data_IF_372331246046
#
_entry.id   IF_372331246046
#
_cell.length_a   1.000
_cell.length_b   1.000
_cell.length_c   1.000
_cell.angle_alpha   90.00
_cell.angle_beta   90.00
_cell.angle_gamma   90.00
#
_symmetry.space_group_name_H-M   'P 1'
#
loop_
_entity.id
_entity.type
_entity.pdbx_description
1 polymer ?
#
# COMPACT_ATOMS: atom_id res chain seq x y z
N UNK A 1 -33.05 -3.74 -11.31
CA UNK A 1 -33.63 -4.91 -10.85
C UNK A 1 -32.98 -4.89 -9.08
N UNK A 2 -33.94 -5.36 -8.04
CA UNK A 2 -33.29 -5.29 -6.73
C UNK A 2 -32.67 -6.60 -6.36
N UNK A 3 -31.60 -6.30 -5.79
CA UNK A 3 -30.60 -7.46 -5.40
C UNK A 3 -31.56 -8.51 -4.27
N UNK A 4 -31.90 -9.38 -5.49
CA UNK A 4 -32.49 -10.89 -4.41
C UNK A 4 -31.28 -11.31 -3.27
N UNK A 5 -32.08 -11.08 -2.49
CA UNK A 5 -31.29 -11.23 -0.78
C UNK A 5 -31.71 -12.87 -0.83
N UNK A 6 -30.38 -13.69 -0.64
CA UNK A 6 -30.37 -15.29 -0.40
C UNK A 6 -30.26 -15.17 1.37
N UNK A 7 -29.63 -16.37 2.22
CA UNK A 7 -30.03 -16.66 3.10
C UNK A 7 -28.28 -16.41 3.55
N UNK A 8 -27.37 -17.10 2.48
CA UNK A 8 -26.33 -17.55 2.66
C UNK A 8 -24.96 -15.66 2.04
N UNK A 9 -26.33 -14.89 1.47
CA UNK A 9 -25.70 -13.73 1.31
C UNK A 9 -25.44 -12.78 3.10
N UNK A 10 -26.27 -13.40 3.65
CA UNK A 10 -26.02 -12.89 5.35
C UNK A 10 -24.36 -13.53 5.90
N UNK A 11 -23.87 -14.83 5.03
CA UNK A 11 -22.92 -15.33 5.67
C UNK A 11 -22.25 -14.09 5.16
N UNK A 12 -22.07 -14.32 3.93
CA UNK A 12 -21.18 -13.06 2.83
C UNK A 12 -20.57 -12.08 3.84
N UNK A 13 -22.26 -11.35 4.09
CA UNK A 13 -21.61 -9.67 5.00
C UNK A 13 -21.23 -10.44 6.07
N UNK A 14 -21.65 -10.96 6.99
CA UNK A 14 -21.06 -11.22 7.93
C UNK A 14 -19.73 -11.86 8.13
N UNK A 15 -18.69 -12.95 7.10
CA UNK A 15 -17.24 -12.35 6.93
C UNK A 15 -17.10 -10.84 6.96
N UNK A 16 -17.26 -9.75 5.50
CA UNK A 16 -17.14 -9.08 5.56
C UNK A 16 -16.59 -8.37 6.74
N UNK A 17 -17.81 -8.24 7.58
CA UNK A 17 -17.89 -7.50 8.74
C UNK A 17 -17.41 -7.67 9.81
N UNK A 18 -17.19 -9.37 10.44
CA UNK A 18 -15.73 -9.85 11.17
C UNK A 18 -14.59 -9.48 10.35
N UNK A 19 -14.29 -9.15 9.17
CA UNK A 19 -13.03 -9.16 8.53
C UNK A 19 -12.68 -7.36 9.06
N UNK A 20 -13.67 -6.67 8.76
CA UNK A 20 -13.62 -5.13 9.19
C UNK A 20 -13.55 -5.13 10.99
N UNK A 21 -14.17 -5.56 11.53
CA UNK A 21 -13.67 -5.58 13.13
C UNK A 21 -12.40 -6.16 13.82
N UNK A 22 -12.14 -7.70 13.42
CA UNK A 22 -10.75 -7.92 13.33
C UNK A 22 -9.50 -7.19 13.37
N UNK A 23 -9.85 -6.22 11.72
CA UNK A 23 -8.72 -5.00 11.44
C UNK A 23 -8.69 -4.34 11.80
N UNK A 24 -10.09 -3.44 12.76
CA UNK A 24 -9.93 -2.14 13.28
C UNK A 24 -9.18 -2.81 14.80
N UNK A 25 -9.76 -3.51 15.17
CA UNK A 25 -9.06 -4.23 16.68
C UNK A 25 -8.06 -4.37 16.61
N UNK A 26 -7.30 -5.02 15.80
CA UNK A 26 -6.15 -4.86 15.19
C UNK A 26 -5.14 -3.57 15.47
N UNK A 27 -5.87 -2.33 14.61
CA UNK A 27 -5.03 -1.65 14.81
C UNK A 27 -5.29 -0.79 16.04
N UNK A 28 -6.36 -1.09 16.47
CA UNK A 28 -6.33 -0.03 18.00
C UNK A 28 -5.91 -0.67 18.81
N UNK A 29 -5.49 -2.05 18.64
CA UNK A 29 -4.45 -2.88 19.86
C UNK A 29 -2.83 -1.97 19.66
N UNK A 30 -2.73 -1.41 18.16
CA UNK A 30 -1.15 -1.12 17.94
C UNK A 30 -0.82 -0.08 17.87
N UNK A 31 -1.85 0.98 17.40
CA UNK A 31 -2.01 2.20 17.44
C UNK A 31 -2.62 2.81 18.67
N UNK A 32 -3.71 2.88 19.53
CA UNK A 32 -4.46 3.02 19.90
C UNK A 32 -4.62 3.04 20.92
N UNK A 33 -3.18 3.22 21.82
CA UNK A 33 -2.70 3.67 23.53
C UNK A 33 -1.84 5.39 22.95
N UNK A 34 -2.66 6.35 23.47
CA UNK A 34 -1.85 7.43 23.44
C UNK A 34 -0.99 7.83 24.16
N UNK A 35 -0.42 7.34 25.38
CA UNK A 35 0.86 7.23 26.10
C UNK A 35 1.68 6.94 25.39
N UNK A 36 1.57 6.34 24.40
CA UNK A 36 3.19 5.33 23.29
C UNK A 36 2.78 6.96 22.45
N UNK A 37 1.82 7.16 21.79
CA UNK A 37 1.79 8.38 20.82
C UNK A 37 2.59 9.72 20.87
N UNK A 38 1.99 10.28 22.07
CA UNK A 38 2.50 11.73 22.55
C UNK A 38 3.95 11.66 22.96
N UNK A 39 4.45 9.99 23.51
CA UNK A 39 5.82 10.12 24.18
C UNK A 39 6.76 9.87 22.46
N UNK A 40 6.48 9.51 21.44
CA UNK A 40 7.08 9.14 20.48
C UNK A 40 7.12 10.83 19.77
N UNK A 41 6.47 11.62 20.06
CA UNK A 41 5.97 13.22 19.43
C UNK A 41 7.17 13.40 20.42
N UNK A 42 7.60 13.59 21.60
CA UNK A 42 8.34 14.22 22.47
C UNK A 42 10.08 13.71 22.68
N UNK A 43 9.96 12.08 22.17
CA UNK A 43 11.44 11.63 21.76
C UNK A 43 12.04 12.41 20.39
N UNK A 44 10.99 12.54 19.43
CA UNK A 44 11.23 13.28 18.14
C UNK A 44 11.54 14.77 18.19
N UNK A 45 11.12 15.68 19.09
CA UNK A 45 11.76 16.64 19.34
C UNK A 45 12.92 16.75 20.35
N UNK A 46 13.32 16.18 20.89
CA UNK A 46 14.69 16.17 21.82
C UNK A 46 16.03 15.19 21.07
N UNK A 47 15.85 14.36 20.16
CA UNK A 47 16.56 13.94 19.51
C UNK A 47 17.73 14.80 18.60
N UNK A 48 17.40 16.07 18.57
CA UNK A 48 18.43 17.05 17.83
C UNK A 48 19.84 17.19 18.69
N UNK A 49 19.77 16.84 19.81
CA UNK A 49 20.68 17.07 20.71
C UNK A 49 21.52 15.88 20.94
N UNK A 50 21.54 14.98 21.34
CA UNK A 50 22.63 13.77 21.71
C UNK A 50 22.44 12.47 20.90
N UNK A 51 24.11 12.10 20.64
CA UNK A 51 24.24 10.79 19.99
C UNK A 51 23.75 9.31 20.74
N UNK A 52 23.63 8.47 20.41
CA UNK A 52 23.71 7.17 20.63
C UNK A 52 22.90 6.45 21.17
N UNK A 53 22.51 4.94 20.88
CA UNK A 53 21.86 4.28 21.58
C UNK A 53 20.32 3.60 21.72
N UNK A 54 19.88 2.03 21.36
CA UNK A 54 18.98 1.38 21.65
C UNK A 54 17.21 2.07 21.98
N UNK A 55 17.07 1.48 20.96
CA UNK A 55 15.22 0.81 21.04
C UNK A 55 14.60 2.06 21.18
N UNK A 56 14.07 2.35 20.01
CA UNK A 56 12.06 2.16 20.16
C UNK A 56 11.75 1.73 18.40
N UNK A 57 11.15 0.54 18.87
CA UNK A 57 10.34 -0.16 17.84
C UNK A 57 8.75 0.70 17.85
N UNK A 58 9.01 1.59 16.83
CA UNK A 58 7.88 2.44 16.01
C UNK A 58 7.73 3.74 15.63
N UNK A 59 8.80 4.22 15.77
CA UNK A 59 9.12 6.02 15.50
C UNK A 59 9.25 5.84 14.03
N UNK A 60 8.96 6.47 13.04
CA UNK A 60 9.69 6.63 11.74
C UNK A 60 10.56 8.09 12.03
N UNK A 61 11.37 7.77 11.96
CA UNK A 61 12.58 9.00 11.65
C UNK A 61 12.11 9.58 10.17
N UNK A 62 11.84 11.19 10.59
CA UNK A 62 11.75 11.80 9.72
C UNK A 62 12.75 11.94 8.34
N UNK A 63 13.96 11.81 8.58
CA UNK A 63 14.93 10.95 7.51
C UNK A 63 14.87 9.78 6.73
N UNK A 64 14.23 8.87 7.59
CA UNK A 64 13.87 7.67 6.47
C UNK A 64 12.99 7.77 5.60
N UNK A 65 11.62 8.59 5.48
CA UNK A 65 10.64 8.75 4.83
C UNK A 65 11.31 9.20 3.33
N UNK A 66 12.89 9.80 2.93
CA UNK A 66 13.11 10.23 2.16
C UNK A 66 14.58 10.01 1.83
N UNK A 67 15.71 9.57 2.11
CA UNK A 67 16.28 8.64 1.94
C UNK A 67 16.78 7.42 1.50
N UNK A 68 17.62 7.47 1.09
CA UNK A 68 17.83 5.79 0.56
C UNK A 68 18.04 4.82 2.13
N UNK A 69 18.55 3.42 1.39
CA UNK A 69 18.75 2.61 2.54
C UNK A 69 20.40 2.35 2.08
N UNK A 70 20.77 2.80 0.95
CA UNK A 70 22.28 2.88 0.38
C UNK A 70 23.08 4.02 0.76
N UNK A 71 24.41 3.90 1.12
CA UNK A 71 25.47 4.84 2.16
C UNK A 71 25.84 5.52 0.34
N UNK A 72 25.61 6.80 0.90
CA UNK A 72 26.35 7.51 -0.65
C UNK A 72 25.23 7.32 -1.52
N UNK A 73 24.31 7.01 -1.47
CA UNK A 73 23.12 7.56 -2.78
C UNK A 73 22.36 9.15 -2.54
N UNK A 74 22.84 9.87 -3.13
CA UNK A 74 22.34 11.59 -2.61
C UNK A 74 20.65 11.12 -3.02
N UNK A 75 19.49 12.02 -1.79
CA UNK A 75 18.20 11.83 -1.71
C UNK A 75 17.18 11.99 -2.82
N UNK A 76 18.19 12.95 -3.78
CA UNK A 76 17.94 13.20 -4.82
C UNK A 76 17.49 12.40 -6.15
N UNK A 77 18.06 11.17 -5.74
CA UNK A 77 17.79 10.04 -6.94
C UNK A 77 16.59 9.19 -6.32
N UNK A 78 16.31 9.20 -4.97
CA UNK A 78 15.05 8.52 -4.35
C UNK A 78 13.87 9.26 -4.89
N UNK A 79 14.29 10.57 -4.94
CA UNK A 79 12.72 11.80 -5.15
C UNK A 79 12.65 11.79 -6.86
N UNK A 80 13.94 11.58 -8.13
CA UNK A 80 13.60 11.68 -8.98
C UNK A 80 13.06 10.10 -9.41
N UNK A 81 13.20 9.29 -8.80
CA UNK A 81 12.61 7.76 -8.75
C UNK A 81 11.16 7.69 -8.90
N UNK A 82 10.61 8.40 -7.46
CA UNK A 82 9.04 8.47 -7.36
C UNK A 82 8.40 9.57 -8.22
N UNK A 83 9.42 10.54 -8.61
CA UNK A 83 8.18 11.04 -9.59
C UNK A 83 8.21 10.62 -10.69
N UNK A 84 9.31 10.39 -11.53
CA UNK A 84 8.97 9.05 -12.85
C UNK A 84 8.08 8.35 -12.88
N UNK A 85 8.35 7.56 -11.23
CA UNK A 85 7.14 6.20 -11.15
C UNK A 85 5.92 6.70 -11.10
N UNK A 86 5.64 8.16 -10.28
CA UNK A 86 4.00 8.51 -10.30
C UNK A 86 3.78 9.38 -12.06
N UNK A 87 4.63 9.62 -12.39
CA UNK A 87 4.32 10.13 -14.58
C UNK A 87 4.37 9.20 -15.29
N UNK A 88 4.84 8.12 -15.11
CA UNK A 88 4.45 6.80 -15.94
C UNK A 88 3.45 6.20 -15.85
N UNK A 89 3.08 5.81 -14.04
CA UNK A 89 1.96 4.67 -13.99
C UNK A 89 0.82 5.62 -13.96
N UNK A 90 0.76 7.48 -13.85
CA UNK A 90 -0.28 8.11 -14.34
C UNK A 90 -0.54 7.90 -15.79
N UNK A 91 0.75 8.19 -16.65
CA UNK A 91 0.55 8.14 -17.90
C UNK A 91 -0.40 6.74 -18.36
N UNK A 92 0.16 5.58 -17.78
CA UNK A 92 -0.49 4.27 -17.80
C UNK A 92 -2.35 4.26 -17.52
N UNK A 93 -2.51 4.91 -16.28
CA UNK A 93 -3.76 4.57 -16.02
C UNK A 93 -4.48 5.63 -17.27
N UNK A 94 -3.96 6.92 -17.29
CA UNK A 94 -4.56 7.67 -18.41
C UNK A 94 -4.68 7.24 -19.52
N UNK A 95 -3.75 6.52 -19.93
CA UNK A 95 -4.09 5.64 -21.52
C UNK A 95 -5.25 5.00 -21.27
N UNK A 96 -5.39 3.75 -19.97
CA UNK A 96 -6.45 3.39 -20.45
C UNK A 96 -7.71 3.75 -20.01
N UNK A 97 -7.86 5.16 -19.06
CA UNK A 97 -9.21 5.71 -19.20
C UNK A 97 -9.62 5.98 -20.79
N UNK A 98 -8.76 6.18 -21.41
CA UNK A 98 -8.92 6.79 -22.30
C UNK A 98 -9.03 6.20 -23.65
N UNK A 99 -8.76 4.62 -23.32
CA UNK A 99 -9.70 3.54 -23.96
C UNK A 99 -10.58 2.90 -23.73
N UNK A 100 -10.92 2.73 -22.58
CA UNK A 100 -11.66 2.03 -21.84
C UNK A 100 -12.93 2.72 -20.91
N UNK A 101 -12.87 4.09 -20.69
CA UNK A 101 -13.49 5.23 -20.22
C UNK A 101 -13.36 4.48 -18.32
N UNK A 102 -14.40 5.58 -17.45
CA UNK A 102 -13.63 5.51 -16.66
C UNK A 102 -15.07 4.41 -16.01
N UNK A 103 -15.29 3.74 -16.50
CA UNK A 103 -15.99 2.41 -16.46
C UNK A 103 -15.00 1.47 -15.83
N UNK A 104 -13.55 1.09 -15.89
CA UNK A 104 -12.06 0.73 -15.36
C UNK A 104 -12.41 0.50 -13.87
N UNK A 105 -12.81 1.81 -13.38
CA UNK A 105 -12.39 1.95 -11.64
C UNK A 105 -13.51 1.20 -11.41
N UNK A 106 -14.29 0.49 -12.08
CA UNK A 106 -14.97 -0.89 -10.82
C UNK A 106 -14.42 -2.07 -10.96
N UNK A 107 -13.56 -2.00 -11.44
CA UNK A 107 -11.61 -2.68 -10.91
C UNK A 107 -11.35 -2.94 -10.21
N UNK A 108 -10.84 -3.82 -9.25
CA UNK A 108 -10.23 -4.04 -8.02
C UNK A 108 -8.91 -3.01 -8.44
N UNK A 109 -7.80 -4.32 -9.70
CA UNK A 109 -6.87 -3.56 -10.02
C UNK A 109 -6.44 -2.42 -10.10
N UNK A 110 -7.52 -1.43 -10.92
CA UNK A 110 -7.84 0.01 -11.35
C UNK A 110 -7.23 0.79 -9.55
N UNK A 111 -8.51 0.26 -8.34
CA UNK A 111 -8.02 0.58 -7.10
C UNK A 111 -6.82 0.98 -6.58
N UNK A 112 -6.22 -0.59 -7.09
CA UNK A 112 -5.14 -0.38 -6.37
C UNK A 112 -3.81 0.25 -7.28
N UNK A 113 -3.62 0.26 -8.65
CA UNK A 113 -2.86 0.77 -9.39
C UNK A 113 -2.76 2.23 -9.08
N UNK A 114 -4.30 2.90 -8.39
CA UNK A 114 -4.38 4.49 -8.39
C UNK A 114 -3.90 4.58 -6.88
N UNK A 115 -3.90 3.66 -6.13
CA UNK A 115 -3.41 3.49 -4.50
C UNK A 115 -1.79 3.70 -4.49
N UNK A 116 -1.48 3.28 -5.60
CA UNK A 116 -0.09 3.08 -6.02
C UNK A 116 0.34 4.26 -7.06
N UNK A 117 -0.46 4.62 -7.31
CA UNK A 117 0.25 6.19 -7.88
C UNK A 117 0.14 7.64 -6.58
N UNK A 118 -0.98 7.33 -6.11
CA UNK A 118 -0.78 8.27 -5.20
C UNK A 118 0.38 7.43 -3.87
N UNK A 119 0.28 7.02 -3.47
CA UNK A 119 1.31 6.65 -2.80
C UNK A 119 2.59 7.41 -3.40
N UNK A 120 3.51 7.33 -4.46
CA UNK A 120 4.60 7.48 -5.40
C UNK A 120 4.37 9.18 -5.30
N UNK A 121 2.92 9.83 -5.58
CA UNK A 121 2.82 11.12 -5.74
C UNK A 121 3.04 11.64 -4.08
N UNK A 122 3.07 11.04 -3.18
CA UNK A 122 2.84 11.55 -1.69
C UNK A 122 4.01 11.02 -1.06
N UNK A 123 4.89 10.23 -1.76
CA UNK A 123 6.38 9.92 -1.68
C UNK A 123 7.08 10.72 -2.19
N UNK A 124 6.97 11.61 -3.14
CA UNK A 124 7.68 12.40 -3.98
C UNK A 124 7.58 13.91 -3.45
N UNK A 125 6.59 13.95 -3.15
CA UNK A 125 6.29 15.20 -1.96
C UNK A 125 6.67 15.18 -0.55
N UNK A 126 6.35 14.37 -0.05
CA UNK A 126 7.72 14.08 1.47
C UNK A 126 8.85 14.51 1.38
N UNK A 127 9.49 13.90 -0.22
CA UNK A 127 11.25 13.81 -0.45
C UNK A 127 10.99 14.95 -0.65
N UNK A 128 10.36 15.76 -1.50
CA UNK A 128 10.99 17.33 -1.93
C UNK A 128 10.87 18.16 -0.75
N UNK A 129 9.73 18.07 0.14
CA UNK A 129 9.74 19.13 1.33
C UNK A 129 10.94 18.54 2.76
N UNK A 130 11.30 17.05 2.55
CA UNK A 130 12.53 16.84 3.42
C UNK A 130 13.57 17.44 3.17
N UNK A 131 13.83 17.79 1.69
CA UNK A 131 15.04 17.85 1.14
C UNK A 131 15.23 19.87 1.30
N UNK A 132 14.22 20.11 0.97
CA UNK A 132 14.29 21.97 1.01
C UNK A 132 13.83 22.35 2.42
N UNK A 133 13.53 21.61 3.57
CA UNK A 133 13.24 21.63 5.08
C UNK A 133 14.75 21.96 5.46
N UNK A 134 16.13 20.67 5.10
CA UNK A 134 17.26 20.97 5.55
C UNK A 134 18.10 21.99 5.03
N UNK A 135 17.93 22.14 3.65
CA UNK A 135 18.12 23.71 2.96
C UNK A 135 18.00 24.96 3.70
N UNK A 136 16.87 25.29 4.09
CA UNK A 136 16.42 26.45 4.78
C UNK A 136 16.20 26.51 6.32
N UNK A 137 16.99 25.88 6.90
CA UNK A 137 16.83 25.64 8.56
C UNK A 137 17.03 26.88 9.56
N UNK A 138 16.48 28.19 9.27
CA UNK A 138 15.69 29.13 10.07
C UNK A 138 14.31 29.11 10.85
N UNK A 139 13.96 27.52 10.89
CA UNK A 139 12.33 27.74 11.32
C UNK A 139 12.25 28.38 12.78
N UNK A 140 11.41 29.13 13.26
CA UNK A 140 11.09 29.24 14.70
C UNK A 140 10.42 28.33 15.53
N UNK A 141 10.80 27.98 17.09
CA UNK A 141 10.28 26.97 17.64
C UNK A 141 8.92 26.55 17.42
N UNK A 142 7.71 27.45 17.41
CA UNK A 142 6.68 26.68 17.29
C UNK A 142 6.45 26.69 15.87
N UNK A 143 6.31 27.12 15.06
CA UNK A 143 6.65 26.72 13.28
C UNK A 143 7.38 24.99 13.19
N UNK A 144 8.44 24.62 13.96
CA UNK A 144 9.35 23.80 13.79
C UNK A 144 8.38 22.76 14.87
N UNK A 145 7.35 23.20 15.48
CA UNK A 145 6.47 22.10 16.11
C UNK A 145 5.27 21.55 15.04
N UNK A 146 4.44 22.59 14.68
CA UNK A 146 3.65 22.42 13.89
C UNK A 146 4.30 21.26 12.47
N UNK A 147 5.12 21.82 11.85
CA UNK A 147 5.61 21.24 10.97
C UNK A 147 5.70 19.87 11.15
N UNK A 148 6.76 19.68 12.41
CA UNK A 148 7.14 17.90 12.62
C UNK A 148 5.97 17.43 12.84
N UNK A 149 4.70 18.48 13.44
CA UNK A 149 3.57 16.88 13.86
C UNK A 149 3.00 16.72 12.12
N UNK A 150 3.25 17.77 11.32
CA UNK A 150 2.76 17.01 9.80
C UNK A 150 3.51 16.45 9.06
N UNK A 151 4.39 16.48 9.29
CA UNK A 151 5.32 15.27 8.68
C UNK A 151 5.41 14.21 9.30
N UNK A 152 5.24 13.68 10.81
CA UNK A 152 4.78 12.68 11.32
C UNK A 152 3.50 12.09 10.54
N UNK A 153 2.57 13.30 10.46
CA UNK A 153 1.35 12.52 10.18
C UNK A 153 1.23 11.94 8.49
N UNK A 154 1.97 12.83 7.82
CA UNK A 154 2.07 12.90 6.29
C UNK A 154 3.26 11.18 5.96
N UNK A 155 3.95 11.10 6.86
CA UNK A 155 5.00 10.07 7.26
C UNK A 155 3.98 8.57 7.48
N UNK A 156 3.26 8.64 8.85
CA UNK A 156 2.25 7.84 8.73
C UNK A 156 1.53 7.08 7.91
N UNK A 157 0.80 8.23 7.17
CA UNK A 157 -0.04 8.09 6.13
C UNK A 157 0.89 7.22 4.90
N UNK A 158 1.85 7.95 4.62
CA UNK A 158 2.80 7.35 3.59
C UNK A 158 3.14 5.69 4.07
N UNK A 159 3.29 5.50 4.95
CA UNK A 159 3.40 4.27 5.54
C UNK A 159 2.46 3.04 5.49
N UNK A 160 1.14 3.71 5.84
CA UNK A 160 -0.36 3.03 5.79
C UNK A 160 -0.45 2.33 4.29
N UNK A 161 -0.46 3.49 3.48
CA UNK A 161 -0.50 3.48 1.96
C UNK A 161 0.50 2.15 1.28
N UNK A 162 1.97 2.79 1.30
CA UNK A 162 2.82 1.98 1.06
C UNK A 162 2.56 0.06 1.68
N UNK A 163 2.03 -0.14 2.68
CA UNK A 163 1.97 -1.53 2.85
C UNK A 163 0.53 -2.05 2.25
N UNK A 164 -0.50 -1.06 2.25
CA UNK A 164 -1.60 -1.06 1.67
C UNK A 164 -1.46 -1.71 0.09
N UNK A 165 -0.58 -0.76 -0.74
CA UNK A 165 0.20 -1.60 -2.19
C UNK A 165 0.69 -2.40 -2.08
N UNK A 166 1.88 -2.69 -1.39
CA UNK A 166 2.20 -3.56 -1.12
C UNK A 166 1.57 -5.18 -1.15
N UNK A 167 0.48 -5.47 -0.12
CA UNK A 167 -0.42 -6.49 -0.53
C UNK A 167 -0.92 -6.89 -1.63
N UNK A 168 -2.09 -5.63 -2.22
CA UNK A 168 -2.92 -5.38 -2.94
C UNK A 168 -2.12 -5.75 -4.30
N UNK A 169 -0.87 -5.10 -4.67
CA UNK A 169 -0.09 -5.21 -5.44
C UNK A 169 0.18 -7.26 -6.00
N UNK A 170 0.90 -7.62 -4.74
CA UNK A 170 0.93 -9.13 -5.05
C UNK A 170 -0.74 -9.88 -5.31
N UNK A 171 -1.48 -9.47 -4.41
CA UNK A 171 -2.74 -9.87 -4.54
C UNK A 171 -3.12 -9.97 -6.13
N UNK A 172 -2.86 -9.00 -6.99
CA UNK A 172 -3.61 -8.40 -7.86
C UNK A 172 -2.55 -9.22 -8.87
N UNK A 173 -1.27 -9.52 -8.95
CA UNK A 173 -0.30 -9.76 -9.75
C UNK A 173 -0.82 -11.42 -9.39
N UNK A 174 -0.52 -12.07 -8.77
CA UNK A 174 -0.75 -13.70 -8.35
C UNK A 174 -1.99 -13.78 -8.57
N UNK A 175 -3.35 -13.34 -8.55
CA UNK A 175 -4.44 -13.37 -9.77
C UNK A 175 -4.14 -13.25 -11.28
N UNK A 176 -3.88 -11.78 -11.55
CA UNK A 176 -3.17 -12.25 -12.77
C UNK A 176 -2.41 -12.85 -13.95
N UNK A 177 -1.79 -13.06 -12.95
CA UNK A 177 -0.25 -14.01 -13.88
C UNK A 177 -0.73 -15.62 -13.62
N UNK A 178 -1.31 -16.24 -12.35
CA UNK A 178 -0.93 -17.13 -12.15
C UNK A 178 -2.58 -17.84 -12.36
N UNK A 179 -3.67 -17.19 -12.53
CA UNK A 179 -4.98 -17.95 -12.74
C UNK A 179 -5.53 -16.54 -13.93
N UNK A 180 -5.85 -15.42 -13.90
CA UNK A 180 -5.77 -14.94 -15.46
C UNK A 180 -5.18 -15.02 -16.46
N UNK A 181 -4.01 -14.83 -16.58
CA UNK A 181 -3.57 -15.50 -17.48
C UNK A 181 -3.46 -16.59 -18.83
N UNK A 182 -3.52 -17.73 -17.95
CA UNK A 182 -3.44 -18.90 -18.03
C UNK A 182 -5.05 -19.12 -18.57
N UNK A 183 -6.07 -18.71 -17.93
CA UNK A 183 -7.38 -18.95 -18.45
C UNK A 183 -7.72 -18.41 -19.90
N UNK A 184 -7.47 -17.25 -20.01
CA UNK A 184 -7.36 -16.06 -21.09
C UNK A 184 -6.35 -16.50 -22.59
N UNK A 185 -5.28 -16.98 -22.36
CA UNK A 185 -4.24 -17.63 -23.05
C UNK A 185 -4.91 -18.85 -23.79
N UNK A 186 -5.90 -19.87 -22.94
CA UNK A 186 -6.33 -20.97 -23.23
C UNK A 186 -7.81 -20.43 -24.62
N UNK A 187 -8.26 -19.36 -24.42
CA UNK A 187 -9.51 -19.09 -25.26
C UNK A 187 -8.87 -17.96 -26.12
N UNK A 188 -7.92 -18.07 -26.70
CA UNK A 188 -6.72 -16.46 -27.93
C UNK A 188 -7.60 -15.40 -27.47
N UNK A 189 -7.71 -15.06 -26.65
CA UNK A 189 -7.82 -13.97 -26.15
C UNK A 189 -6.62 -12.65 -25.96
N UNK A 190 -6.95 -11.94 -26.77
CA UNK A 190 -5.97 -10.32 -27.06
C UNK A 190 -5.51 -9.93 -25.61
N UNK A 191 -4.95 -10.48 -25.16
CA UNK A 191 -4.23 -9.83 -24.21
C UNK A 191 -3.42 -8.40 -24.52
N UNK A 192 -4.37 -7.16 -24.17
CA UNK A 192 -3.76 -6.32 -24.69
C UNK A 192 -2.57 -5.82 -23.87
N UNK A 193 -1.90 -5.61 -24.43
CA UNK A 193 -0.34 -5.09 -24.00
C UNK A 193 -0.34 -3.47 -22.62
N UNK A 194 -1.33 -3.10 -22.49
CA UNK A 194 -1.57 -2.39 -21.26
C UNK A 194 -1.78 -3.33 -20.10
N UNK A 195 -2.85 -4.35 -20.02
CA UNK A 195 -3.21 -4.84 -19.28
C UNK A 195 -1.78 -5.20 -18.64
N UNK A 196 -1.04 -6.13 -19.29
CA UNK A 196 0.44 -6.68 -19.31
C UNK A 196 0.95 -4.95 -18.49
N UNK A 197 1.17 -4.24 -19.14
CA UNK A 197 2.04 -3.40 -18.79
C UNK A 197 1.33 -2.49 -17.42
N UNK A 198 0.36 -2.74 -17.29
CA UNK A 198 0.04 -2.07 -15.83
C UNK A 198 0.59 -3.52 -14.49
N UNK A 199 0.30 -4.45 -14.94
CA UNK A 199 0.59 -5.21 -13.76
C UNK A 199 2.41 -5.36 -13.94
N UNK A 200 2.67 -5.55 -14.58
CA UNK A 200 4.34 -5.64 -14.75
C UNK A 200 4.64 -4.27 -14.28
N UNK A 201 4.68 -2.82 -14.32
CA UNK A 201 4.96 -1.90 -14.04
C UNK A 201 4.21 -1.91 -12.50
N UNK A 202 3.74 -1.85 -11.93
CA UNK A 202 2.95 -2.12 -10.80
C UNK A 202 3.73 -2.41 -9.91
N UNK A 203 4.14 -4.08 -9.93
CA UNK A 203 4.88 -4.60 -9.39
C UNK A 203 6.34 -3.90 -9.22
N UNK A 204 6.89 -3.79 -10.54
CA UNK A 204 8.11 -3.55 -10.49
C UNK A 204 8.94 -1.90 -10.24
N UNK A 205 7.98 -1.56 -10.10
CA UNK A 205 8.18 0.19 -9.37
C UNK A 205 7.94 -0.13 -7.94
N UNK A 206 7.10 -0.91 -6.98
CA UNK A 206 6.94 -0.73 -5.67
C UNK A 206 8.28 -1.98 -5.30
N UNK A 207 8.34 -2.71 -5.72
CA UNK A 207 9.53 -3.94 -4.98
C UNK A 207 11.12 -2.76 -5.89
N UNK A 208 11.22 -1.43 -6.76
CA UNK A 208 11.82 -0.42 -6.60
C UNK A 208 12.41 0.23 -5.98
N UNK A 209 11.34 0.64 -5.53
CA UNK A 209 11.12 1.83 -4.47
C UNK A 209 11.52 1.57 -2.58
N UNK A 210 10.98 -0.51 -2.82
CA UNK A 210 11.68 -1.18 -1.31
C UNK A 210 12.78 -1.33 -1.18
N UNK A 211 13.42 -1.65 -2.65
CA UNK A 211 15.24 -1.41 -2.91
C UNK A 211 15.53 -0.66 -2.61
N UNK A 212 15.13 0.73 -2.79
CA UNK A 212 15.48 2.25 -2.29
C UNK A 212 15.44 2.76 -1.10
N UNK A 213 14.24 2.68 -0.98
CA UNK A 213 13.62 3.15 0.49
C UNK A 213 14.08 2.36 1.72
N UNK A 214 14.53 2.82 3.36
CA UNK A 214 14.64 2.38 4.52
C UNK A 214 13.05 2.24 5.30
N UNK A 215 12.21 2.31 5.01
CA UNK A 215 10.38 2.25 5.10
C UNK A 215 11.00 0.63 5.86
N UNK A 216 10.24 0.66 7.55
CA UNK A 216 9.49 -0.26 7.92
C UNK A 216 8.34 -1.12 7.54
N UNK A 217 8.42 -2.26 7.60
CA UNK A 217 7.03 -3.16 7.13
C UNK A 217 6.44 -3.77 8.36
N UNK A 218 5.73 -3.11 9.07
CA UNK A 218 5.07 -3.69 10.30
C UNK A 218 4.16 -5.02 10.09
N UNK A 219 4.01 -5.98 10.61
CA UNK A 219 3.11 -7.02 10.35
C UNK A 219 1.96 -6.84 10.22
N UNK A 220 1.42 -6.30 11.64
CA UNK A 220 0.08 -5.48 12.25
C UNK A 220 -0.74 -4.93 11.24
N UNK A 221 -0.26 -4.15 10.46
CA UNK A 221 -0.82 -2.99 9.39
C UNK A 221 -0.96 -3.67 8.31
N UNK A 222 -1.33 -5.20 7.71
CA UNK A 222 -2.09 -5.92 7.24
C UNK A 222 -3.44 -5.87 7.42
N UNK A 223 -3.87 -4.94 8.82
CA UNK A 223 -5.19 -4.82 8.67
C UNK A 223 -5.72 -3.66 7.78
N UNK A 224 -4.30 -2.74 7.77
CA UNK A 224 -5.29 -1.68 6.40
C UNK A 224 -5.20 -2.02 5.12
N UNK A 225 -4.79 -3.12 4.40
CA UNK A 225 -4.95 -3.71 3.36
C UNK A 225 -5.90 -5.08 3.53
N UNK A 226 -6.49 -4.95 4.44
CA UNK A 226 -8.00 -6.13 4.69
C UNK A 226 -8.79 -4.78 4.42
N UNK A 227 -8.71 -3.85 5.27
CA UNK A 227 -9.84 -3.05 5.27
C UNK A 227 -10.16 -2.09 4.03
N UNK A 228 -8.63 -1.98 3.16
CA UNK A 228 -9.19 -1.72 1.81
C UNK A 228 -9.72 -2.38 1.17
N UNK A 229 -9.52 -3.36 0.77
CA UNK A 229 -10.37 -4.53 -0.06
C UNK A 229 -11.70 -5.04 0.57
N UNK A 230 -12.11 -4.63 2.06
CA UNK A 230 -13.22 -4.96 2.98
C UNK A 230 -13.78 -3.59 1.49
N UNK A 231 -13.45 -2.60 1.75
CA UNK A 231 -13.96 -0.88 1.23
C UNK A 231 -14.37 -1.17 0.02
N UNK A 232 -13.46 -1.97 -0.82
CA UNK A 232 -14.08 -2.31 -2.61
C UNK A 232 -15.02 -3.24 -2.46
N UNK A 233 -15.28 -4.24 -1.71
CA UNK A 233 -16.65 -5.35 -1.51
C UNK A 233 -17.96 -4.49 -1.68
N UNK A 234 -17.75 -3.40 -0.60
CA UNK A 234 -18.61 -2.86 0.35
C UNK A 234 -19.01 -1.60 -1.17
N UNK A 235 -17.73 -1.02 -1.93
CA UNK A 235 -18.68 -0.26 -3.28
C UNK A 235 -19.28 -1.14 -3.98
N UNK A 236 -18.96 -2.24 -4.57
CA UNK A 236 -19.39 -3.06 -5.30
C UNK A 236 -20.47 -3.45 -4.69
N UNK A 237 -20.88 -3.66 -3.18
CA UNK A 237 -22.19 -4.07 -3.24
C UNK A 237 -23.46 -2.77 -3.31
N UNK A 238 -22.52 -1.71 -3.05
CA UNK A 238 -23.51 -0.12 -3.10
C UNK A 238 -24.06 -0.46 -5.05
N UNK A 239 -23.42 -0.20 -5.67
CA UNK A 239 -23.27 -0.43 -7.37
C UNK A 239 -24.35 -1.15 -7.52
N UNK A 240 -24.08 -2.68 -6.91
CA UNK A 240 -25.72 -3.48 -7.76
C UNK A 240 -26.26 -3.41 -6.90
N UNK A 241 -26.84 -2.48 -5.44
CA UNK A 241 -28.13 -2.13 -5.40
C UNK A 241 -28.45 -1.22 -5.81
N UNK A 242 -27.75 -0.17 -6.46
CA UNK A 242 -28.13 0.91 -7.60
C UNK A 242 -28.51 0.09 -8.65
N UNK A 243 -28.38 -1.00 -9.00
CA UNK A 243 -29.02 -1.71 -10.00
C UNK A 243 -28.04 -1.95 -11.30
N UNK A 244 -26.28 -1.82 -11.11
CA UNK A 244 -26.09 -2.41 -12.00
C UNK A 244 -25.83 -3.71 -12.47
N UNK A 245 -25.65 -4.52 -13.31
CA UNK A 245 -26.12 -5.44 -13.63
C UNK A 245 -25.27 -6.76 -13.36
N UNK A 246 -23.92 -6.36 -13.63
CA UNK A 246 -22.66 -7.17 -13.59
C UNK A 246 -21.49 -7.37 -12.40
N UNK A 247 -21.17 -8.32 -12.25
CA UNK A 247 -20.32 -8.26 -11.76
C UNK A 247 -18.59 -8.24 -12.28
N UNK A 248 -17.69 -7.22 -11.78
CA UNK A 248 -16.09 -7.33 -12.07
C UNK A 248 -15.36 -8.27 -12.33
N UNK A 249 -16.16 -9.04 -11.08
CA UNK A 249 -15.30 -10.31 -11.38
C UNK A 249 -16.26 -11.56 -10.56
N UNK A 250 -16.18 -12.71 -10.85
CA UNK A 250 -17.02 -13.78 -10.79
C UNK A 250 -17.50 -14.36 -9.37
N UNK A 251 -16.16 -14.04 -8.80
CA UNK A 251 -16.01 -14.62 -7.11
C UNK A 251 -16.82 -13.22 -6.42
N UNK A 252 -17.16 -12.32 -6.73
CA UNK A 252 -17.88 -11.23 -6.04
C UNK A 252 -19.56 -11.62 -6.08
N UNK A 253 -19.47 -12.75 -7.07
CA UNK A 253 -21.01 -12.54 -7.50
C UNK A 253 -21.78 -13.12 -6.24
N UNK A 254 -23.15 -12.80 -5.90
CA UNK A 254 -24.03 -13.38 -4.85
C UNK A 254 -24.79 -14.07 -5.13
N UNK A 255 -25.28 -14.18 -6.23
CA UNK A 255 -25.95 -14.91 -6.76
C UNK A 255 -25.66 -16.48 -6.82
N UNK A 256 -25.23 -16.95 -6.07
CA UNK A 256 -24.56 -18.06 -5.83
C UNK A 256 -24.36 -19.24 -4.82
N UNK A 257 -24.90 -19.91 -4.71
CA UNK A 257 -24.81 -20.88 -3.06
C UNK A 257 -23.22 -20.82 -3.05
N UNK A 258 -22.29 -20.93 -3.77
CA UNK A 258 -20.80 -20.73 -3.29
C UNK A 258 -20.26 -19.10 -3.18
N UNK A 259 -21.04 -18.93 -2.88
CA UNK A 259 -20.24 -17.14 -2.47
C UNK A 259 -19.72 -17.28 -1.08
N UNK A 260 -20.21 -17.53 -0.27
CA UNK A 260 -19.60 -17.63 1.43
C UNK A 260 -18.10 -18.43 1.51
N UNK A 261 -18.43 -19.36 0.01
CA UNK A 261 -16.83 -19.75 -0.10
C UNK A 261 -15.72 -19.00 -0.67
N UNK A 262 -16.21 -18.37 -1.44
CA UNK A 262 -15.14 -17.60 -2.50
C UNK A 262 -14.83 -16.25 -1.20
N UNK A 263 -15.85 -15.95 -0.52
CA UNK A 263 -15.42 -14.43 0.56
C UNK A 263 -14.67 -14.72 1.38
N UNK A 264 -14.78 -15.94 2.03
CA UNK A 264 -13.78 -16.89 2.98
C UNK A 264 -12.30 -16.79 2.27
N UNK A 265 -11.91 -17.17 1.26
CA UNK A 265 -10.89 -17.81 0.68
C UNK A 265 -10.22 -16.38 0.01
N UNK A 266 -11.15 -15.92 -0.43
CA UNK A 266 -10.67 -13.81 -0.43
C UNK A 266 -10.55 -13.40 0.79
N UNK A 267 -10.76 -13.41 2.22
CA UNK A 267 -10.99 -12.76 3.17
C UNK A 267 -8.91 -13.93 3.09
N UNK A 268 -8.90 -15.34 3.44
CA UNK A 268 -7.66 -15.96 3.68
C UNK A 268 -6.56 -15.48 2.73
N UNK A 269 -6.41 -15.22 1.40
CA UNK A 269 -5.72 -15.22 0.53
C UNK A 269 -4.72 -13.77 0.70
N UNK A 270 -5.72 -12.50 1.65
CA UNK A 270 -4.67 -11.54 1.73
C UNK A 270 -3.23 -11.64 2.77
N UNK A 271 -3.58 -12.51 3.61
CA UNK A 271 -2.43 -13.08 4.37
C UNK A 271 -1.42 -13.59 3.93
N UNK A 272 -1.04 -15.21 3.05
CA UNK A 272 -0.03 -15.55 1.90
C UNK A 272 0.57 -14.10 1.34
N UNK A 273 -0.13 -13.23 0.48
CA UNK A 273 -0.07 -12.24 -0.43
C UNK A 273 0.95 -11.14 0.57
N UNK A 274 0.04 -10.84 1.75
CA UNK A 274 1.17 -9.76 2.37
C UNK A 274 1.96 -10.15 3.02
N UNK A 275 2.05 -11.42 3.49
CA UNK A 275 3.42 -12.52 3.98
C UNK A 275 4.12 -12.45 2.92
N UNK A 276 4.19 -12.99 1.71
CA UNK A 276 4.81 -12.98 0.73
C UNK A 276 5.88 -11.15 0.67
N UNK A 277 5.18 -9.85 1.00
CA UNK A 277 6.13 -8.91 0.47
C UNK A 277 6.65 -8.95 1.71
N UNK A 278 5.73 -8.86 2.71
CA UNK A 278 6.89 -9.15 3.81
C UNK A 278 8.27 -9.74 4.54
N UNK A 279 8.12 -10.95 3.37
CA UNK A 279 9.50 -11.89 3.51
C UNK A 279 10.62 -11.41 2.35
N UNK A 280 10.09 -10.70 1.24
CA UNK A 280 10.69 -9.79 0.09
C UNK A 280 12.00 -8.69 1.50
N UNK A 281 10.58 -8.20 2.00
CA UNK A 281 11.38 -6.93 3.19
C UNK A 281 12.38 -7.34 3.72
N UNK A 282 11.84 -8.67 4.36
CA UNK A 282 12.68 -9.86 5.51
C UNK A 282 14.09 -9.75 4.64
N UNK A 283 14.05 -10.34 2.88
CA UNK A 283 15.20 -11.01 2.53
C UNK A 283 15.92 -9.90 2.23
N UNK A 284 15.87 -8.74 2.01
CA UNK A 284 16.36 -7.84 1.46
C UNK A 284 17.46 -7.20 2.79
N UNK A 285 16.83 -6.88 4.08
CA UNK A 285 17.57 -6.78 4.74
C UNK A 285 18.68 -7.55 5.97
N UNK A 286 18.05 -9.05 5.73
CA UNK A 286 19.03 -9.84 5.78
C UNK A 286 20.37 -10.66 4.76
N UNK A 287 19.96 -10.48 3.86
CA UNK A 287 20.81 -10.46 2.47
C UNK A 287 21.74 -9.44 2.05
N UNK A 288 21.20 -7.99 2.11
CA UNK A 288 21.34 -6.52 1.16
C UNK A 288 22.70 -6.48 2.52
N UNK A 289 22.86 -6.53 3.55
CA UNK A 289 23.84 -6.08 4.46
C UNK A 289 24.99 -7.27 4.78
N UNK A 290 24.89 -7.93 4.02
CA UNK A 290 26.35 -9.36 3.95
C UNK A 290 26.74 -9.06 2.80
N UNK A 291 26.12 -8.99 1.52
CA UNK A 291 26.19 -8.60 0.06
C UNK A 291 27.48 -7.25 0.38
N UNK A 292 26.69 -6.33 0.83
CA UNK A 292 27.60 -4.36 0.59
C UNK A 292 27.21 -4.16 1.80
N UNK A 293 28.47 -4.99 2.29
CA UNK A 293 28.78 -4.11 4.32
C UNK A 293 28.55 -3.02 4.37
N UNK A 294 29.32 -2.30 3.43
CA UNK A 294 29.78 -0.87 3.50
C UNK A 294 29.03 0.41 2.85
N UNK A 295 28.27 -0.44 2.24
CA UNK A 295 27.07 0.42 0.87
C UNK A 295 25.59 0.39 1.62
N UNK A 296 25.32 -0.61 2.45
CA UNK A 296 23.99 -0.71 2.98
C UNK A 296 23.46 -0.49 4.13
N UNK A 297 23.23 0.21 4.82
CA UNK A 297 22.22 0.70 5.90
C UNK A 297 21.06 -0.11 6.65
N UNK A 298 21.20 -0.55 8.13
CA UNK A 298 19.83 -0.89 8.20
C UNK A 298 19.21 -0.19 9.09
N UNK A 299 17.56 -0.30 8.80
CA UNK A 299 17.34 0.76 9.57
C UNK A 299 17.21 0.59 11.25
N UNK A 300 17.67 1.72 11.50
CA UNK A 300 17.48 1.87 13.21
C UNK A 300 16.38 2.05 13.52
#
# INVERSE_FOLDING_TARGET
MALLIFWYDFICFAIVAISIFISIWIIWQNEGNPRHTEKSIYESLSEVDHLDDGSVTGVIKSTQLWTSCWCGVHPMWLMVYRLVSAIVMAGILAWDIREYDTSIFLYYTEWTFSLTIFYFVLAAIISTCGMFGKSHGGATKVEGDVIAKSAGFCGCILQIVYQTCAGGVILTDIVFWIIIVPFLSIQHFNLKLLMVCMHTFNVLFLLLETALNNLSFPTFRLAYFVLWSCLYIIFQWIIHACGFPWWPYPFLELDTPWAPLWYFCLAMIHLPCYGLYALIVKLKYSLLPKWFPKAFERPC
#
